data_IF_594851154210
#
_entry.id   IF_594851154210
#
_cell.length_a   1.000
_cell.length_b   1.000
_cell.length_c   1.000
_cell.angle_alpha   90.00
_cell.angle_beta   90.00
_cell.angle_gamma   90.00
#
_symmetry.space_group_name_H-M   'P 1'
#
loop_
_entity.id
_entity.type
_entity.pdbx_description
1 polymer ?
#
# COMPACT_ATOMS: atom_id res chain seq x y z
N UNK A 1 83.82 -17.07 27.85
CA UNK A 1 82.68 -17.22 27.33
C UNK A 1 80.83 -17.78 27.81
N UNK A 2 80.33 -16.65 28.52
CA UNK A 2 79.00 -16.84 29.02
C UNK A 2 78.52 -16.62 28.04
N UNK A 3 77.17 -18.21 27.54
CA UNK A 3 75.85 -17.21 27.03
C UNK A 3 74.38 -17.27 28.03
N UNK A 4 73.79 -16.48 27.51
CA UNK A 4 72.60 -16.19 28.34
C UNK A 4 71.47 -16.39 27.48
N UNK A 5 70.96 -17.10 27.59
CA UNK A 5 69.71 -17.31 27.03
C UNK A 5 68.04 -17.34 27.38
N UNK A 6 67.59 -16.09 26.75
CA UNK A 6 66.33 -15.60 27.04
C UNK A 6 65.05 -16.42 26.59
N UNK A 7 64.15 -17.19 27.56
CA UNK A 7 62.99 -17.30 27.37
C UNK A 7 61.87 -16.75 27.09
N UNK A 8 61.78 -16.14 25.66
CA UNK A 8 60.64 -15.32 25.77
C UNK A 8 59.32 -16.45 25.88
N UNK A 9 58.69 -15.81 26.45
CA UNK A 9 56.86 -16.64 27.16
C UNK A 9 55.93 -15.36 26.03
N UNK A 10 55.33 -16.19 25.05
CA UNK A 10 54.24 -16.19 24.54
C UNK A 10 52.63 -15.72 25.28
N UNK A 11 52.30 -15.35 26.41
CA UNK A 11 50.85 -15.15 26.54
C UNK A 11 49.80 -14.89 25.41
N UNK A 12 48.98 -16.44 25.09
CA UNK A 12 48.18 -16.81 24.25
C UNK A 12 47.02 -15.91 25.27
N UNK A 13 46.21 -14.90 24.65
CA UNK A 13 45.17 -14.23 24.92
C UNK A 13 44.16 -15.05 24.16
N UNK A 14 43.42 -16.11 24.63
CA UNK A 14 42.13 -16.52 24.46
C UNK A 14 41.24 -15.64 24.63
N UNK A 15 40.53 -14.55 23.51
CA UNK A 15 39.35 -13.82 24.20
C UNK A 15 37.75 -15.03 23.69
N UNK A 16 37.67 -15.25 24.53
CA UNK A 16 36.22 -15.49 24.73
C UNK A 16 34.95 -14.43 24.41
N UNK A 17 34.99 -14.67 22.91
CA UNK A 17 34.19 -14.19 22.21
C UNK A 17 32.78 -14.54 22.76
N UNK A 18 31.52 -13.47 23.43
CA UNK A 18 30.46 -13.30 24.09
C UNK A 18 29.63 -14.47 23.05
N UNK A 19 28.87 -15.60 23.29
CA UNK A 19 28.17 -16.46 22.46
C UNK A 19 27.06 -15.45 22.49
N UNK A 20 26.45 -14.89 21.19
CA UNK A 20 25.79 -14.75 20.57
C UNK A 20 25.15 -16.04 20.43
N UNK A 21 23.69 -15.93 20.67
CA UNK A 21 22.64 -16.73 21.54
C UNK A 21 22.15 -17.15 20.00
N UNK A 22 22.14 -17.65 18.96
CA UNK A 22 21.63 -18.00 17.54
C UNK A 22 20.65 -18.13 17.86
N UNK A 23 19.68 -16.67 17.52
CA UNK A 23 18.23 -16.78 17.41
C UNK A 23 17.37 -17.90 16.24
N UNK A 24 16.83 -18.45 17.04
CA UNK A 24 15.71 -19.49 15.95
C UNK A 24 15.00 -18.19 15.12
N UNK A 25 15.19 -19.18 14.22
CA UNK A 25 14.24 -18.51 13.42
C UNK A 25 13.52 -19.08 12.65
N UNK A 26 11.93 -18.12 12.82
CA UNK A 26 10.74 -18.76 12.52
C UNK A 26 10.35 -19.38 10.73
N UNK A 27 9.39 -19.87 10.86
CA UNK A 27 9.38 -20.48 9.18
C UNK A 27 8.17 -19.71 8.44
N UNK A 28 7.99 -19.61 7.33
CA UNK A 28 7.43 -19.03 6.31
C UNK A 28 6.83 -20.08 5.29
N UNK A 29 5.62 -20.47 5.86
CA UNK A 29 4.39 -21.16 4.48
C UNK A 29 3.29 -20.69 3.59
N UNK A 30 3.76 -21.21 2.38
CA UNK A 30 2.94 -20.82 1.29
C UNK A 30 1.51 -21.51 0.81
N UNK A 31 1.07 -21.22 -0.01
CA UNK A 31 -0.60 -21.50 -0.57
C UNK A 31 -0.60 -20.94 -2.00
N UNK A 32 -1.28 -21.56 -2.28
CA UNK A 32 -2.02 -20.62 -3.62
C UNK A 32 -3.69 -20.97 -3.68
N UNK A 33 -3.97 -20.65 -2.35
CA UNK A 33 -4.94 -20.38 -1.56
C UNK A 33 -5.13 -19.33 -0.10
N UNK A 34 -5.85 -18.66 0.20
CA UNK A 34 -5.71 -18.02 1.72
C UNK A 34 -5.36 -19.09 2.48
N UNK A 35 -4.26 -18.48 3.37
CA UNK A 35 -4.40 -19.74 4.65
C UNK A 35 -4.68 -19.18 5.91
N UNK A 36 -5.51 -19.89 6.50
CA UNK A 36 -6.43 -19.95 7.94
C UNK A 36 -5.07 -20.16 9.15
N UNK A 37 -4.78 -19.14 9.59
CA UNK A 37 -3.48 -18.93 10.63
C UNK A 37 -3.84 -20.02 11.97
N UNK A 38 -5.20 -20.30 12.67
CA UNK A 38 -5.63 -21.58 13.27
C UNK A 38 -5.86 -22.91 12.44
N UNK A 39 -5.47 -23.21 11.70
CA UNK A 39 -5.65 -24.32 10.58
C UNK A 39 -4.95 -24.72 9.34
N UNK A 40 -3.56 -23.94 9.21
CA UNK A 40 -3.14 -24.17 8.16
C UNK A 40 -3.13 -25.38 6.95
N UNK A 41 -3.42 -24.94 5.83
CA UNK A 41 -4.05 -26.14 5.20
C UNK A 41 -4.10 -25.69 3.88
N UNK A 42 -3.72 -26.82 2.64
CA UNK A 42 -3.57 -26.59 1.48
C UNK A 42 -1.59 -25.78 1.42
N UNK A 43 -1.12 -26.39 1.46
CA UNK A 43 0.28 -25.51 1.49
C UNK A 43 0.92 -26.47 0.45
N UNK A 44 2.33 -25.40 -0.03
CA UNK A 44 2.38 -25.77 -1.44
C UNK A 44 3.82 -25.05 -1.77
N UNK A 45 4.85 -25.46 -2.04
CA UNK A 45 6.42 -25.23 -2.51
C UNK A 45 6.62 -24.69 -3.72
N UNK A 46 5.42 -25.27 -4.45
CA UNK A 46 5.57 -25.15 -6.14
C UNK A 46 4.45 -24.52 -7.09
N UNK A 47 4.85 -23.29 -7.65
CA UNK A 47 4.11 -22.58 -8.34
C UNK A 47 4.31 -22.44 -9.55
N UNK A 48 3.08 -22.18 -11.03
CA UNK A 48 3.11 -21.80 -12.13
C UNK A 48 3.41 -20.24 -12.41
N UNK A 49 3.81 -19.57 -13.21
CA UNK A 49 3.47 -18.20 -13.48
C UNK A 49 1.82 -17.94 -13.46
N UNK A 50 1.85 -16.79 -12.95
CA UNK A 50 0.28 -16.29 -12.74
C UNK A 50 -0.32 -17.19 -11.74
N UNK A 51 -0.17 -17.66 -10.75
CA UNK A 51 -0.17 -18.23 -9.68
C UNK A 51 -0.51 -16.97 -8.63
N UNK A 52 -1.85 -17.05 -7.88
CA UNK A 52 -1.50 -16.62 -6.45
C UNK A 52 -1.16 -17.00 -5.49
N UNK A 53 -0.04 -16.19 -4.77
CA UNK A 53 0.63 -16.76 -3.85
C UNK A 53 0.44 -16.19 -2.44
N UNK A 54 -0.12 -16.73 -1.38
CA UNK A 54 -0.18 -16.15 0.12
C UNK A 54 1.28 -16.90 0.75
N UNK A 55 1.30 -16.04 1.91
CA UNK A 55 2.25 -16.63 3.17
C UNK A 55 1.99 -16.45 4.02
N UNK A 56 2.37 -17.21 4.98
CA UNK A 56 2.24 -16.97 6.47
C UNK A 56 3.59 -17.09 7.35
N UNK A 57 4.13 -15.99 8.11
CA UNK A 57 5.12 -16.04 8.77
C UNK A 57 4.87 -16.68 10.24
N UNK A 58 5.79 -17.80 10.64
CA UNK A 58 5.87 -18.12 12.32
C UNK A 58 6.20 -17.90 12.71
N UNK A 59 6.56 -17.57 13.74
CA UNK A 59 7.36 -17.09 14.87
C UNK A 59 8.09 -17.84 15.92
N UNK A 60 9.06 -17.98 16.57
CA UNK A 60 9.72 -18.52 18.05
C UNK A 60 8.84 -17.71 18.94
N UNK A 61 8.86 -16.46 18.91
CA UNK A 61 8.29 -15.50 19.73
C UNK A 61 7.62 -14.53 19.18
N UNK A 62 6.74 -13.61 20.13
CA UNK A 62 5.71 -13.03 19.91
C UNK A 62 6.30 -11.86 19.07
N UNK A 63 5.75 -10.89 18.01
CA UNK A 63 6.43 -9.84 17.31
C UNK A 63 6.77 -8.59 18.28
N UNK A 64 6.13 -8.34 19.72
CA UNK A 64 6.63 -7.39 20.53
C UNK A 64 7.78 -7.84 21.50
N UNK A 65 8.03 -9.15 21.77
CA UNK A 65 9.20 -10.10 22.52
C UNK A 65 10.54 -9.58 21.23
N UNK A 66 10.16 -9.84 19.70
CA UNK A 66 11.10 -9.40 18.68
C UNK A 66 12.04 -8.55 18.86
N UNK A 67 10.83 -7.61 19.26
CA UNK A 67 11.46 -6.09 19.07
C UNK A 67 12.14 -5.87 20.05
N UNK A 68 12.49 -6.72 21.35
CA UNK A 68 12.59 -6.50 22.75
C UNK A 68 12.07 -5.66 23.44
N UNK A 69 10.71 -5.29 23.13
CA UNK A 69 9.85 -4.16 23.79
C UNK A 69 8.77 -4.24 24.02
N UNK A 70 8.03 -4.35 24.98
CA UNK A 70 6.63 -4.53 25.85
C UNK A 70 5.73 -3.30 25.63
N UNK A 71 6.60 -2.88 25.43
CA UNK A 71 5.69 -0.84 25.05
C UNK A 71 5.11 -0.56 23.86
N UNK A 72 5.72 -1.80 22.77
CA UNK A 72 5.76 -0.99 21.21
C UNK A 72 3.97 -0.89 20.94
N UNK A 73 3.77 0.35 20.24
CA UNK A 73 2.21 0.62 19.93
C UNK A 73 1.86 0.04 18.38
N UNK A 74 3.34 0.19 18.03
CA UNK A 74 3.57 -0.01 16.46
C UNK A 74 4.98 -0.25 15.85
N UNK A 75 4.77 -1.52 14.95
CA UNK A 75 6.41 -2.39 14.95
C UNK A 75 6.94 -2.01 13.37
N UNK A 76 7.75 -2.11 12.83
CA UNK A 76 7.82 -1.93 11.48
C UNK A 76 8.55 -3.71 11.58
N UNK A 77 8.21 -4.32 10.31
CA UNK A 77 8.18 -5.57 9.85
C UNK A 77 8.81 -5.41 8.42
N UNK A 78 9.99 -5.39 7.89
CA UNK A 78 10.68 -5.45 6.85
C UNK A 78 10.34 -7.13 5.93
N UNK A 79 9.82 -7.16 4.69
CA UNK A 79 9.68 -8.28 3.99
C UNK A 79 10.55 -8.38 2.62
N UNK A 80 11.12 -8.75 2.82
CA UNK A 80 12.19 -9.36 1.55
C UNK A 80 12.30 -10.46 0.67
N UNK A 81 12.00 -9.95 -0.47
CA UNK A 81 12.28 -11.02 -1.59
C UNK A 81 13.40 -11.55 -2.21
N UNK A 82 14.03 -12.87 -2.54
CA UNK A 82 15.05 -12.79 -3.15
C UNK A 82 15.07 -13.69 -4.24
N UNK A 83 15.59 -13.94 -5.46
CA UNK A 83 16.39 -14.93 -6.16
C UNK A 83 16.87 -15.47 -6.03
N UNK A 84 17.50 -17.11 -5.77
CA UNK A 84 18.59 -17.65 -5.26
C UNK A 84 19.40 -17.91 -6.65
N UNK A 85 20.47 -17.50 -7.36
CA UNK A 85 20.77 -17.37 -8.26
C UNK A 85 21.50 -18.83 -8.49
N UNK A 86 22.24 -19.66 -9.48
CA UNK A 86 23.10 -20.69 -9.26
C UNK A 86 24.50 -20.53 -9.29
N UNK A 87 25.57 -21.06 -8.58
CA UNK A 87 26.59 -20.10 -8.69
C UNK A 87 27.22 -20.05 -10.21
N UNK A 88 28.29 -19.24 -10.53
CA UNK A 88 28.87 -19.06 -11.67
C UNK A 88 29.51 -19.88 -12.21
N UNK A 89 30.54 -20.68 -11.02
CA UNK A 89 31.62 -21.74 -10.93
C UNK A 89 31.17 -22.73 -9.82
N UNK A 90 31.57 -23.98 -9.95
CA UNK A 90 31.56 -24.99 -9.41
C UNK A 90 32.02 -25.16 -8.15
N UNK A 91 32.73 -23.99 -7.88
CA UNK A 91 33.51 -23.76 -6.26
C UNK A 91 32.73 -22.55 -5.38
N UNK A 92 31.75 -21.90 -6.15
CA UNK A 92 30.45 -21.00 -5.15
C UNK A 92 29.38 -21.59 -4.61
N UNK A 93 29.17 -20.83 -3.79
CA UNK A 93 27.70 -21.07 -3.35
C UNK A 93 26.84 -20.51 -3.97
N UNK A 94 25.64 -21.08 -4.07
CA UNK A 94 24.28 -20.20 -4.58
C UNK A 94 23.81 -18.94 -3.77
N UNK A 95 23.70 -17.59 -4.99
CA UNK A 95 23.94 -16.42 -4.24
C UNK A 95 22.22 -16.20 -4.06
N UNK A 96 22.26 -15.27 -3.04
CA UNK A 96 20.64 -14.45 -3.07
C UNK A 96 20.97 -13.29 -4.02
N UNK A 97 20.27 -12.79 -4.86
CA UNK A 97 19.90 -11.59 -5.63
C UNK A 97 18.29 -11.01 -5.52
N UNK A 98 18.49 -10.15 -4.69
CA UNK A 98 17.43 -9.50 -4.20
C UNK A 98 16.59 -9.16 -5.43
N UNK A 99 15.49 -9.52 -5.32
CA UNK A 99 14.22 -8.81 -6.09
C UNK A 99 13.43 -7.61 -5.77
N UNK A 100 12.98 -7.37 -4.94
CA UNK A 100 12.50 -6.37 -3.73
C UNK A 100 12.26 -6.30 -2.36
N UNK A 101 12.19 -5.37 -1.95
CA UNK A 101 11.77 -5.34 -0.34
C UNK A 101 10.67 -4.33 -0.26
N UNK A 102 9.60 -4.41 1.05
CA UNK A 102 8.86 -3.60 1.44
C UNK A 102 8.47 -3.78 3.07
N UNK A 103 8.27 -2.44 3.75
CA UNK A 103 8.12 -2.17 4.72
C UNK A 103 6.38 -2.12 5.23
N UNK A 104 6.21 -3.12 6.09
CA UNK A 104 4.78 -3.42 6.68
C UNK A 104 4.86 -3.13 7.80
N UNK A 105 3.93 -2.49 8.80
CA UNK A 105 3.60 -1.50 9.90
C UNK A 105 2.61 -2.06 11.06
N UNK A 106 3.13 -3.23 11.60
CA UNK A 106 2.27 -3.88 12.54
C UNK A 106 2.09 -3.68 13.35
N UNK A 107 0.33 -3.08 14.08
CA UNK A 107 0.09 -2.93 15.19
C UNK A 107 -0.63 -3.60 15.77
N UNK A 108 -1.39 -2.66 17.40
CA UNK A 108 -2.59 -3.35 17.77
C UNK A 108 -2.54 -5.25 18.56
N UNK A 109 -3.13 -6.04 18.29
CA UNK A 109 -3.16 -7.08 18.75
C UNK A 109 -1.93 -8.50 17.85
N UNK A 110 -2.27 -8.05 17.08
CA UNK A 110 -0.96 -8.43 16.35
C UNK A 110 0.24 -8.78 16.89
N UNK A 111 0.73 -7.50 17.29
CA UNK A 111 2.15 -7.27 18.01
C UNK A 111 2.04 -8.40 19.38
N UNK A 112 0.78 -8.78 19.87
CA UNK A 112 1.05 -9.79 21.06
C UNK A 112 1.17 -11.13 20.17
N UNK A 113 0.92 -11.56 18.63
CA UNK A 113 0.73 -12.40 18.16
C UNK A 113 2.28 -13.32 18.08
N UNK A 114 2.62 -14.57 17.77
CA UNK A 114 3.85 -15.44 17.03
C UNK A 114 3.41 -15.58 15.73
N UNK A 115 2.72 -15.04 14.79
CA UNK A 115 2.36 -15.20 13.50
C UNK A 115 2.03 -13.87 12.91
N UNK A 116 2.41 -13.89 11.31
CA UNK A 116 2.17 -12.90 10.79
C UNK A 116 1.80 -13.23 9.48
N UNK A 117 0.51 -12.74 8.39
CA UNK A 117 0.18 -12.90 7.16
C UNK A 117 0.90 -12.36 6.26
N UNK A 118 1.89 -12.49 5.40
CA UNK A 118 2.61 -11.95 4.83
C UNK A 118 2.46 -12.34 3.03
N UNK A 119 1.11 -11.46 3.13
CA UNK A 119 0.73 -11.79 0.92
C UNK A 119 1.69 -11.09 0.11
N UNK A 120 2.55 -12.52 -0.54
CA UNK A 120 3.46 -12.24 -1.42
C UNK A 120 2.24 -11.33 -3.39
N UNK A 121 1.46 -12.50 -3.59
CA UNK A 121 0.50 -12.17 -4.69
C UNK A 121 -0.52 -12.33 -4.21
N UNK A 122 -1.35 -12.00 -3.30
CA UNK A 122 -3.08 -12.38 -3.16
C UNK A 122 -3.63 -12.13 -4.61
N UNK A 123 -5.21 -12.64 -4.06
CA UNK A 123 -6.37 -12.37 -4.47
C UNK A 123 -7.01 -10.53 -4.12
N UNK A 124 -6.75 -9.58 -4.94
CA UNK A 124 -6.57 -8.33 -4.48
C UNK A 124 -8.47 -8.36 -3.46
N UNK A 125 -9.22 -9.47 -3.63
CA UNK A 125 -10.34 -9.31 -2.25
C UNK A 125 -10.63 -10.05 -1.34
N UNK A 126 -8.87 -10.95 -1.02
CA UNK A 126 -8.67 -12.04 -0.09
C UNK A 126 -7.21 -11.62 0.17
N UNK A 127 -6.59 -9.96 0.22
CA UNK A 127 -5.56 -9.84 0.50
C UNK A 127 -5.85 -9.42 2.62
N UNK A 128 -4.84 -9.67 3.64
CA UNK A 128 -4.65 -9.11 4.32
C UNK A 128 -4.22 -7.46 4.35
N UNK A 129 -3.62 -7.54 2.96
CA UNK A 129 -2.61 -5.55 2.90
C UNK A 129 -3.60 -5.16 2.70
N UNK A 130 -3.71 -4.05 3.24
CA UNK A 130 -4.53 -2.40 2.91
C UNK A 130 -5.72 -2.40 3.29
N UNK A 131 -6.11 -3.14 3.72
CA UNK A 131 -7.55 -3.05 4.62
C UNK A 131 -7.58 -3.43 6.03
N UNK A 132 -6.29 -3.98 6.76
CA UNK A 132 -6.67 -4.21 8.50
C UNK A 132 -5.89 -2.77 9.34
N UNK A 133 -7.12 -2.33 10.40
CA UNK A 133 -6.52 -1.41 10.96
C UNK A 133 -4.98 -1.64 11.60
N UNK A 134 -4.71 -3.67 11.85
CA UNK A 134 -3.34 -3.53 11.87
C UNK A 134 -2.29 -3.63 11.15
N UNK A 135 -2.27 -4.12 9.85
CA UNK A 135 -1.64 -4.18 9.11
C UNK A 135 -1.33 -2.83 7.92
N UNK A 136 -0.27 -2.10 7.99
CA UNK A 136 -0.04 -0.88 7.29
C UNK A 136 0.95 -1.35 6.32
N UNK A 137 0.85 -0.32 4.64
CA UNK A 137 1.87 -0.54 3.82
C UNK A 137 1.66 0.58 3.07
N UNK A 138 2.53 1.42 3.08
CA UNK A 138 2.74 2.84 2.25
C UNK A 138 2.51 2.72 0.88
N UNK A 139 2.51 3.66 0.66
CA UNK A 139 2.40 4.30 -0.89
C UNK A 139 2.72 4.86 -1.05
N UNK A 140 3.59 5.13 -1.85
CA UNK A 140 4.75 6.08 -3.08
C UNK A 140 4.10 6.27 -3.88
N UNK A 141 4.09 7.22 -4.24
CA UNK A 141 3.54 7.55 -5.94
C UNK A 141 2.02 6.68 -6.12
N UNK A 142 2.17 6.08 -7.21
CA UNK A 142 1.12 5.85 -8.29
C UNK A 142 1.04 4.31 -7.34
N UNK A 143 1.73 3.75 -6.44
CA UNK A 143 2.05 2.15 -6.02
C UNK A 143 2.04 2.10 -4.89
N UNK A 144 1.22 1.06 -4.26
CA UNK A 144 1.20 0.83 -3.02
C UNK A 144 2.53 -0.27 -2.61
N UNK A 145 2.83 -0.18 -1.59
CA UNK A 145 4.10 -1.29 -1.41
C UNK A 145 3.80 -2.68 -0.58
N UNK A 146 4.15 -3.52 -0.91
CA UNK A 146 4.11 -4.99 -0.44
C UNK A 146 3.57 -6.31 -1.37
N UNK A 147 2.22 -6.42 -1.07
CA UNK A 147 2.25 -7.29 -2.45
C UNK A 147 1.96 -7.03 -3.89
N UNK A 148 1.93 -5.40 -4.36
CA UNK A 148 2.31 -4.30 -5.28
C UNK A 148 3.09 -5.04 -6.02
N UNK A 149 4.56 -3.93 -5.23
CA UNK A 149 5.99 -4.23 -5.78
C UNK A 149 6.20 -5.64 -5.64
N UNK A 150 6.10 -6.81 -4.81
CA UNK A 150 6.31 -8.31 -5.13
C UNK A 150 5.75 -8.80 -6.54
N UNK A 151 4.31 -8.76 -6.73
CA UNK A 151 4.06 -8.46 -8.03
C UNK A 151 5.03 -8.47 -9.11
N UNK A 152 5.42 -7.33 -9.44
CA UNK A 152 6.26 -6.64 -10.19
C UNK A 152 7.41 -6.85 -10.34
N UNK A 153 7.72 -6.91 -8.71
CA UNK A 153 9.47 -7.73 -9.30
C UNK A 153 9.21 -9.08 -9.39
N UNK A 154 8.33 -9.97 -9.59
CA UNK A 154 8.32 -11.52 -10.17
C UNK A 154 8.13 -11.16 -11.58
N UNK A 155 7.06 -10.02 -12.13
CA UNK A 155 6.71 -9.80 -13.46
C UNK A 155 8.32 -9.35 -14.33
N UNK A 156 9.62 -9.48 -13.38
CA UNK A 156 10.86 -9.16 -14.12
C UNK A 156 11.28 -10.40 -14.02
N UNK A 157 11.13 -11.65 -13.81
CA UNK A 157 11.38 -12.71 -14.19
C UNK A 157 11.63 -13.50 -15.88
N UNK A 158 12.47 -14.10 -16.13
CA UNK A 158 12.72 -14.43 -17.61
C UNK A 158 12.17 -15.53 -17.46
N UNK A 159 11.63 -16.34 -18.13
CA UNK A 159 11.21 -17.54 -19.21
C UNK A 159 12.05 -18.52 -18.05
N UNK A 160 11.05 -19.64 -17.17
CA UNK A 160 12.05 -21.28 -16.77
C UNK A 160 11.93 -21.68 -15.06
N UNK A 161 12.20 -21.80 -14.74
CA UNK A 161 12.81 -22.32 -13.04
C UNK A 161 13.04 -21.31 -12.01
N UNK A 162 12.60 -20.94 -11.12
CA UNK A 162 13.05 -19.29 -10.25
C UNK A 162 12.18 -20.31 -8.54
N UNK A 163 13.63 -20.29 -7.78
CA UNK A 163 13.50 -20.57 -6.67
C UNK A 163 13.78 -18.68 -6.09
N UNK A 164 12.63 -18.48 -5.33
CA UNK A 164 12.23 -17.32 -4.43
C UNK A 164 12.26 -18.08 -2.89
N UNK A 165 13.43 -16.82 -2.40
CA UNK A 165 13.07 -16.72 -0.86
C UNK A 165 12.52 -15.83 -0.59
N UNK A 166 11.68 -15.99 0.99
CA UNK A 166 10.90 -15.05 1.12
C UNK A 166 11.57 -14.53 2.52
N UNK A 167 12.06 -13.58 3.23
CA UNK A 167 13.13 -13.25 4.65
C UNK A 167 11.86 -12.36 5.23
N UNK A 168 11.40 -12.93 6.58
CA UNK A 168 10.59 -11.39 7.20
C UNK A 168 11.85 -11.04 8.39
N UNK A 169 11.93 -9.57 7.96
CA UNK A 169 12.85 -9.14 9.61
C UNK A 169 12.02 -8.39 10.46
N UNK A 170 12.38 -8.50 11.62
CA UNK A 170 11.90 -7.99 12.83
C UNK A 170 13.39 -7.57 13.44
N UNK A 171 13.16 -5.87 13.79
CA UNK A 171 14.73 -5.37 14.48
C UNK A 171 16.02 -5.94 13.90
N UNK A 172 15.86 -5.38 12.46
CA UNK A 172 17.19 -5.52 11.71
C UNK A 172 17.87 -7.40 11.31
N UNK A 173 16.74 -7.98 12.19
CA UNK A 173 16.93 -9.87 12.11
C UNK A 173 16.29 -10.35 11.32
N UNK A 174 16.77 -11.35 10.73
CA UNK A 174 15.56 -12.44 10.25
C UNK A 174 15.55 -13.15 11.32
N UNK A 175 13.73 -13.18 11.35
CA UNK A 175 12.64 -13.86 12.44
C UNK A 175 12.01 -14.67 11.74
N UNK A 176 11.90 -14.40 10.73
CA UNK A 176 11.43 -16.32 9.17
C UNK A 176 11.96 -15.85 8.34
N UNK A 177 11.88 -17.00 8.06
CA UNK A 177 12.21 -17.52 6.48
C UNK A 177 11.43 -18.60 5.57
N UNK A 178 11.26 -18.45 4.78
CA UNK A 178 11.01 -19.61 3.85
C UNK A 178 10.97 -19.55 2.38
N UNK A 179 11.40 -20.47 1.78
CA UNK A 179 11.27 -20.49 -0.12
C UNK A 179 10.09 -21.38 -0.82
N UNK A 180 9.84 -20.76 -2.09
CA UNK A 180 9.45 -21.58 -2.79
C UNK A 180 10.05 -21.68 -4.32
N UNK A 181 9.39 -22.76 -5.30
CA UNK A 181 10.02 -23.04 -6.31
C UNK A 181 8.58 -22.07 -7.60
N UNK A 182 8.72 -21.18 -8.32
CA UNK A 182 8.06 -20.87 -9.67
C UNK A 182 8.46 -21.15 -10.82
N UNK A 183 7.77 -21.81 -11.57
CA UNK A 183 8.38 -22.28 -12.84
C UNK A 183 7.39 -21.10 -13.68
N UNK A 184 7.73 -20.75 -15.19
CA UNK A 184 6.62 -20.78 -16.38
C UNK A 184 7.25 -20.10 -17.43
N UNK A 185 6.84 -19.64 -18.23
CA UNK A 185 7.12 -19.34 -19.72
C UNK A 185 6.72 -17.89 -20.09
N UNK A 186 6.15 -17.32 -19.36
CA UNK A 186 6.10 -15.91 -19.30
C UNK A 186 5.43 -15.69 -17.84
N UNK A 187 6.04 -13.99 -16.94
CA UNK A 187 5.91 -13.62 -15.97
C UNK A 187 5.57 -12.25 -15.80
N UNK A 188 5.44 -12.07 -17.66
CA UNK A 188 4.38 -10.78 -17.37
C UNK A 188 3.07 -10.49 -16.82
N UNK A 189 2.60 -11.80 -16.73
CA UNK A 189 1.13 -12.01 -16.16
C UNK A 189 0.99 -11.58 -14.63
N UNK A 190 2.13 -11.05 -13.88
CA UNK A 190 2.04 -10.50 -12.47
C UNK A 190 2.31 -9.15 -12.63
N UNK A 191 2.63 -8.57 -13.85
CA UNK A 191 2.40 -7.36 -14.36
C UNK A 191 0.74 -6.74 -14.35
N UNK A 192 -0.37 -7.20 -14.62
CA UNK A 192 -1.68 -7.31 -14.71
C UNK A 192 -2.26 -7.11 -13.43
N UNK A 193 -1.28 -8.61 -12.21
CA UNK A 193 -1.59 -8.63 -10.99
C UNK A 193 -1.51 -7.74 -10.38
N UNK A 194 -0.41 -6.92 -10.53
CA UNK A 194 -0.35 -6.21 -9.49
C UNK A 194 -0.90 -4.47 -9.79
N UNK A 195 -1.20 -4.61 -11.18
CA UNK A 195 -2.11 -3.53 -11.13
C UNK A 195 -3.74 -3.87 -10.46
N UNK A 196 -4.15 -4.68 -10.39
CA UNK A 196 -4.94 -5.40 -9.62
C UNK A 196 -5.08 -5.45 -8.50
N UNK A 197 -3.86 -5.76 -7.87
CA UNK A 197 -3.82 -5.42 -6.07
C UNK A 197 -3.53 -4.02 -6.43
N UNK A 198 -2.97 -3.35 -7.28
CA UNK A 198 -2.96 -1.52 -7.01
C UNK A 198 -4.49 -1.03 -6.43
N UNK A 199 -5.33 -1.46 -8.08
CA UNK A 199 -6.50 -0.52 -7.84
C UNK A 199 -7.43 -1.46 -6.61
N UNK A 200 -7.22 -2.50 -6.01
CA UNK A 200 -7.80 -3.45 -5.03
C UNK A 200 -7.38 -2.70 -3.10
N UNK A 201 -6.16 -2.60 -3.44
CA UNK A 201 -5.29 -1.60 -2.50
C UNK A 201 -6.26 0.49 -1.89
N UNK A 202 -6.38 0.54 -3.83
CA UNK A 202 -6.86 1.95 -3.40
C UNK A 202 -8.15 1.94 -3.11
N UNK A 203 -9.11 1.05 -3.50
CA UNK A 203 -10.23 0.81 -3.22
C UNK A 203 -10.59 0.54 -2.00
N UNK A 204 -10.03 -0.39 -1.00
CA UNK A 204 -10.28 -0.54 0.16
C UNK A 204 -10.01 0.49 0.91
N UNK A 205 -8.94 1.09 0.68
CA UNK A 205 -9.00 2.33 1.69
C UNK A 205 -10.02 3.74 1.43
N UNK A 206 -11.05 3.59 0.24
CA UNK A 206 -12.32 4.38 0.21
C UNK A 206 -13.67 3.26 0.45
N UNK A 207 -13.84 2.42 0.95
CA UNK A 207 -14.57 1.03 0.91
C UNK A 207 -15.08 1.93 2.21
N UNK A 208 -15.29 2.50 2.92
CA UNK A 208 -15.91 3.41 4.36
C UNK A 208 -15.98 4.76 3.51
N UNK A 209 -15.50 5.06 2.74
CA UNK A 209 -15.70 6.65 2.05
C UNK A 209 -17.70 6.97 2.01
N UNK A 210 -17.97 7.90 2.33
CA UNK A 210 -19.34 8.42 2.48
C UNK A 210 -19.19 10.13 1.20
N UNK A 211 -20.24 10.16 0.86
CA UNK A 211 -20.47 11.36 0.46
C UNK A 211 -20.35 12.61 1.90
N UNK A 212 -20.10 13.59 1.65
CA UNK A 212 -20.33 14.66 2.74
C UNK A 212 -21.42 14.81 2.72
N UNK A 213 -21.99 15.08 4.17
CA UNK A 213 -23.49 16.03 4.49
C UNK A 213 -23.06 16.90 3.79
N UNK A 214 -24.34 17.54 3.79
CA UNK A 214 -24.72 18.79 2.50
C UNK A 214 -24.72 19.61 3.44
N UNK A 215 -24.46 20.91 3.53
CA UNK A 215 -24.02 22.25 4.87
C UNK A 215 -25.69 22.82 4.16
N UNK A 216 -25.54 23.28 2.71
CA UNK A 216 -26.65 24.14 2.46
C UNK A 216 -27.46 22.77 1.05
N UNK A 217 -29.18 22.99 1.42
CA UNK A 217 -29.50 22.36 0.44
C UNK A 217 -30.49 23.31 -0.31
N UNK A 218 -30.05 23.42 -1.26
CA UNK A 218 -30.64 24.33 -2.53
C UNK A 218 -30.59 23.75 -4.53
N UNK A 219 -31.37 22.97 -4.46
CA UNK A 219 -32.08 22.53 -5.62
C UNK A 219 -31.76 23.35 -6.55
N UNK A 220 -32.42 24.25 -6.91
CA UNK A 220 -31.58 25.48 -8.03
C UNK A 220 -30.61 25.59 -8.48
N UNK A 221 -29.68 26.26 -7.11
CA UNK A 221 -28.54 26.62 -7.43
C UNK A 221 -27.85 24.96 -7.71
N UNK A 222 -28.08 23.88 -7.18
CA UNK A 222 -27.11 22.70 -7.02
C UNK A 222 -27.54 21.86 -8.91
N UNK A 223 -28.66 22.19 -9.36
CA UNK A 223 -29.01 21.99 -10.57
C UNK A 223 -28.13 22.92 -11.70
N UNK A 224 -28.05 24.34 -11.36
CA UNK A 224 -27.54 24.87 -12.07
C UNK A 224 -25.72 24.50 -12.09
N UNK A 225 -25.13 24.15 -10.86
CA UNK A 225 -23.73 23.77 -10.70
C UNK A 225 -23.71 22.85 -11.16
N UNK A 226 -24.57 21.28 -11.32
CA UNK A 226 -24.34 20.59 -12.05
C UNK A 226 -24.15 21.06 -13.98
N UNK A 227 -25.04 21.63 -14.30
CA UNK A 227 -25.07 22.58 -15.75
C UNK A 227 -23.81 23.32 -16.10
N UNK A 228 -23.21 23.82 -15.17
CA UNK A 228 -21.91 24.66 -15.37
C UNK A 228 -20.63 23.74 -15.68
N UNK A 229 -20.85 22.56 -14.89
CA UNK A 229 -20.05 21.78 -14.39
C UNK A 229 -19.76 20.83 -15.71
N UNK A 230 -20.74 20.36 -16.62
CA UNK A 230 -20.77 19.29 -17.48
C UNK A 230 -20.50 20.46 -18.33
N UNK A 231 -20.83 21.76 -18.33
CA UNK A 231 -20.06 22.41 -19.76
C UNK A 231 -19.10 23.18 -19.28
N UNK A 232 -18.32 22.69 -18.18
CA UNK A 232 -16.67 22.77 -18.40
C UNK A 232 -15.55 22.05 -19.02
N UNK A 233 -14.44 22.56 -19.37
CA UNK A 233 -13.56 21.64 -20.47
C UNK A 233 -13.06 20.63 -19.48
N UNK A 234 -12.81 20.73 -18.03
CA UNK A 234 -12.54 20.04 -16.73
C UNK A 234 -13.70 18.63 -16.79
N UNK A 235 -14.35 18.66 -17.27
CA UNK A 235 -15.76 17.92 -17.36
C UNK A 235 -15.32 17.44 -18.44
N UNK A 236 -15.51 17.70 -19.63
CA UNK A 236 -15.00 16.87 -20.98
C UNK A 236 -13.84 16.18 -21.28
N UNK A 237 -12.96 16.39 -20.40
CA UNK A 237 -11.30 15.93 -20.79
C UNK A 237 -11.40 15.15 -19.37
N UNK A 238 -11.81 15.79 -18.02
CA UNK A 238 -10.94 14.67 -17.16
C UNK A 238 -12.19 14.24 -16.51
N UNK A 239 -13.88 14.75 -15.71
CA UNK A 239 -14.73 14.17 -15.07
C UNK A 239 -15.38 13.42 -16.09
N UNK A 240 -15.01 12.41 -16.71
CA UNK A 240 -16.21 11.31 -17.46
C UNK A 240 -17.13 10.79 -16.60
N UNK A 241 -18.60 10.63 -17.30
CA UNK A 241 -19.39 9.82 -16.86
C UNK A 241 -20.55 10.81 -16.28
N UNK A 242 -21.45 9.95 -15.76
CA UNK A 242 -22.79 10.31 -15.53
C UNK A 242 -22.70 11.18 -13.78
N UNK A 243 -23.26 12.24 -13.78
CA UNK A 243 -23.24 12.84 -12.31
C UNK A 243 -24.81 12.25 -11.70
N UNK A 244 -24.04 11.83 -10.88
CA UNK A 244 -25.11 10.65 -9.75
C UNK A 244 -25.66 11.67 -8.51
N UNK A 245 -24.77 12.53 -8.44
CA UNK A 245 -25.07 13.24 -6.74
C UNK A 245 -24.36 14.46 -6.78
N UNK A 246 -24.88 15.72 -6.79
CA UNK A 246 -24.40 16.94 -6.11
C UNK A 246 -24.87 17.23 -4.58
N UNK A 247 -23.93 17.59 -3.73
CA UNK A 247 -23.85 17.89 -2.12
C UNK A 247 -22.96 19.54 -2.36
N UNK A 248 -23.76 20.50 -1.69
CA UNK A 248 -23.28 21.90 -1.50
C UNK A 248 -22.18 21.62 0.31
N UNK A 249 -21.20 21.62 0.49
CA UNK A 249 -20.02 21.50 1.19
C UNK A 249 -19.94 22.39 1.88
N UNK A 250 -20.34 24.15 1.15
CA UNK A 250 -20.33 25.11 2.44
C UNK A 250 -21.26 25.27 2.71
N UNK A 251 -22.00 26.10 3.88
CA UNK A 251 -23.01 26.48 4.35
C UNK A 251 -23.62 27.57 3.63
N UNK A 252 -22.77 28.43 3.34
CA UNK A 252 -23.25 29.86 2.27
C UNK A 252 -22.08 30.33 1.45
N UNK A 253 -22.51 31.45 0.42
CA UNK A 253 -21.73 31.69 -0.28
C UNK A 253 -19.95 32.62 0.30
N UNK A 254 -19.07 32.28 0.09
CA UNK A 254 -17.57 33.25 0.54
C UNK A 254 -17.54 34.25 -0.16
N UNK A 255 -17.56 35.45 0.76
CA UNK A 255 -17.05 36.86 -0.14
C UNK A 255 -15.58 36.70 -0.31
N UNK A 256 -14.69 37.20 -1.68
CA UNK A 256 -13.22 37.60 -1.78
C UNK A 256 -13.44 38.89 -1.75
N UNK A 257 -12.60 39.29 -1.33
CA UNK A 257 -12.54 40.81 -1.43
C UNK A 257 -11.06 41.30 -1.96
N UNK A 258 -10.85 41.67 -2.76
CA UNK A 258 -9.12 42.61 -2.81
C UNK A 258 -8.24 43.40 -1.47
N UNK A 259 -7.62 42.54 -1.20
CA UNK A 259 -6.78 42.62 0.25
C UNK A 259 -6.59 44.28 0.36
N UNK A 260 -5.99 44.81 -0.63
CA UNK A 260 -5.76 46.38 -0.25
C UNK A 260 -6.92 47.52 0.10
N UNK A 261 -7.73 47.05 -1.17
CA UNK A 261 -9.42 48.16 -1.22
C UNK A 261 -10.24 47.72 -0.77
N UNK A 262 -10.50 46.49 -0.57
CA UNK A 262 -11.49 46.18 0.24
C UNK A 262 -12.97 45.50 -0.47
N UNK A 263 -12.66 46.16 -2.18
CA UNK A 263 -13.48 45.94 -2.89
C UNK A 263 -14.05 44.09 -3.30
N UNK A 264 -14.89 44.20 -3.45
CA UNK A 264 -15.67 42.84 -3.84
C UNK A 264 -15.44 42.40 -5.25
N UNK A 265 -14.77 41.33 -5.47
CA UNK A 265 -14.46 40.26 -6.73
C UNK A 265 -15.33 39.54 -7.51
N UNK A 266 -15.44 38.41 -5.85
CA UNK A 266 -16.33 37.72 -6.49
C UNK A 266 -16.75 36.77 -4.95
N UNK A 267 -17.75 35.61 -5.25
CA UNK A 267 -18.22 34.98 -4.44
C UNK A 267 -17.40 33.60 -4.80
N UNK A 268 -17.71 32.77 -4.08
CA UNK A 268 -17.46 31.27 -3.92
C UNK A 268 -18.28 30.22 -3.43
N UNK A 269 -18.49 29.21 -3.60
CA UNK A 269 -18.85 28.02 -3.33
C UNK A 269 -18.46 26.69 -3.30
N UNK A 270 -18.47 26.09 -2.59
CA UNK A 270 -17.92 24.74 -2.98
C UNK A 270 -18.76 23.16 -3.13
N UNK A 271 -18.86 22.19 -3.69
CA UNK A 271 -19.65 21.44 -3.86
C UNK A 271 -18.96 20.07 -3.76
N UNK A 272 -19.30 19.12 -3.55
CA UNK A 272 -18.81 17.58 -3.44
C UNK A 272 -19.68 16.72 -4.71
N UNK A 273 -19.07 16.57 -6.05
CA UNK A 273 -19.90 15.98 -6.88
C UNK A 273 -19.82 14.39 -7.05
N UNK A 274 -20.45 13.09 -7.11
CA UNK A 274 -20.62 12.10 -7.31
C UNK A 274 -20.64 11.26 -8.95
N UNK A 275 -19.83 11.00 -9.53
CA UNK A 275 -19.71 10.48 -11.11
C UNK A 275 -19.81 9.12 -11.12
N UNK A 276 -20.54 8.41 -11.68
CA UNK A 276 -20.81 6.81 -12.30
C UNK A 276 -20.25 6.73 -13.44
N UNK A 277 -19.13 6.25 -13.52
CA UNK A 277 -18.30 5.71 -14.91
C UNK A 277 -18.65 4.93 -15.57
N UNK A 278 -18.46 4.83 -16.95
CA UNK A 278 -18.73 4.06 -17.79
C UNK A 278 -18.66 2.24 -17.82
N UNK A 279 -17.59 1.94 -16.51
CA UNK A 279 -17.41 0.76 -15.76
C UNK A 279 -18.03 0.35 -14.73
N UNK A 280 -19.36 1.74 -14.69
CA UNK A 280 -20.18 1.01 -13.60
C UNK A 280 -19.64 1.39 -12.33
N UNK A 281 -18.41 1.82 -12.04
CA UNK A 281 -17.60 2.42 -10.58
C UNK A 281 -17.98 3.83 -10.35
N UNK A 282 -17.69 4.35 -8.74
CA UNK A 282 -18.30 5.45 -9.27
C UNK A 282 -17.11 6.34 -8.13
N UNK A 283 -16.92 7.49 -8.91
CA UNK A 283 -15.44 8.73 -8.08
C UNK A 283 -16.33 9.70 -7.82
N UNK A 284 -15.78 10.45 -6.55
CA UNK A 284 -15.97 11.43 -6.07
C UNK A 284 -14.93 12.31 -6.20
N UNK A 285 -15.59 13.68 -7.03
CA UNK A 285 -14.69 14.73 -7.20
C UNK A 285 -15.23 15.93 -5.76
N UNK A 286 -15.02 15.95 -4.86
CA UNK A 286 -14.22 16.98 -3.82
C UNK A 286 -13.96 18.00 -4.07
N UNK A 287 -14.44 19.04 -3.04
CA UNK A 287 -14.25 20.92 -3.53
C UNK A 287 -14.12 21.36 -4.84
N UNK A 288 -15.20 20.84 -5.43
CA UNK A 288 -15.60 21.55 -6.63
C UNK A 288 -15.84 23.15 -6.30
N UNK A 289 -15.40 23.89 -6.92
CA UNK A 289 -15.20 25.75 -6.94
C UNK A 289 -16.27 25.86 -7.60
N UNK A 290 -17.54 26.61 -7.48
CA UNK A 290 -18.12 27.50 -8.33
C UNK A 290 -17.65 29.33 -7.81
N UNK A 291 -18.03 29.82 -8.82
CA UNK A 291 -17.78 31.27 -8.24
C UNK A 291 -18.58 32.04 -9.13
N UNK A 292 -18.89 33.21 -8.30
CA UNK A 292 -19.49 34.46 -9.12
C UNK A 292 -18.76 35.75 -8.77
N UNK A 293 -18.62 36.67 -10.47
CA UNK A 293 -17.91 37.51 -10.16
C UNK A 293 -19.00 38.66 -9.93
N UNK A 294 -18.29 39.80 -9.25
CA UNK A 294 -19.02 41.17 -8.43
C UNK A 294 -19.06 42.00 -9.80
N UNK A 295 -19.53 42.25 -10.68
CA UNK A 295 -19.62 43.41 -11.40
C UNK A 295 -20.64 44.44 -11.60
N UNK A 296 -20.51 45.65 -11.52
CA UNK A 296 -21.45 46.98 -11.39
C UNK A 296 -22.30 46.45 -10.27
N UNK A 297 -22.33 46.33 -9.48
CA UNK A 297 -23.04 46.20 -7.92
C UNK A 297 -24.12 45.15 -7.90
N UNK A 298 -23.57 43.97 -9.05
CA UNK A 298 -24.09 42.73 -8.50
C UNK A 298 -23.07 41.47 -9.04
N UNK A 299 -23.95 40.26 -8.56
CA UNK A 299 -22.78 38.88 -8.33
C UNK A 299 -23.49 38.49 -10.19
N UNK A 300 -22.63 37.99 -10.70
CA UNK A 300 -22.99 37.47 -12.19
C UNK A 300 -23.28 35.63 -12.07
N UNK A 301 -23.44 35.25 -13.06
CA UNK A 301 -23.87 34.07 -12.89
C UNK A 301 -22.67 33.39 -12.72
N UNK A 302 -23.12 32.12 -12.16
CA UNK A 302 -22.73 30.76 -11.84
C UNK A 302 -21.77 30.16 -12.51
N UNK A 303 -19.87 30.06 -12.49
CA UNK A 303 -19.03 29.58 -13.19
C UNK A 303 -18.46 28.30 -12.60
N UNK A 304 -18.28 27.31 -13.21
CA UNK A 304 -16.90 26.15 -12.80
C UNK A 304 -15.65 27.37 -12.60
N UNK A 305 -15.03 27.19 -11.61
CA UNK A 305 -13.56 27.64 -11.16
C UNK A 305 -12.67 26.31 -10.85
N UNK A 306 -12.84 25.25 -10.30
CA UNK A 306 -11.83 24.36 -10.17
C UNK A 306 -12.03 23.21 -9.55
N UNK A 307 -11.56 22.20 -9.38
CA UNK A 307 -12.13 21.13 -8.52
C UNK A 307 -10.75 20.21 -8.16
N UNK A 308 -10.68 19.76 -6.83
CA UNK A 308 -9.73 18.82 -5.80
C UNK A 308 -9.23 17.61 -6.66
N UNK A 309 -8.47 16.65 -5.95
CA UNK A 309 -8.52 15.46 -6.61
C UNK A 309 -9.57 14.31 -5.78
N UNK A 310 -9.60 13.85 -7.10
CA UNK A 310 -11.03 12.68 -7.36
C UNK A 310 -10.46 11.88 -5.75
N UNK A 311 -11.49 10.69 -5.69
CA UNK A 311 -11.28 9.07 -5.07
C UNK A 311 -12.19 8.48 -5.42
N UNK A 312 -12.35 7.18 -5.18
CA UNK A 312 -12.98 5.82 -5.55
C UNK A 312 -14.55 5.85 -4.41
N UNK A 313 -15.03 5.85 -4.93
CA UNK A 313 -16.09 5.44 -4.07
C UNK A 313 -17.00 4.26 -3.95
N UNK A 314 -17.54 3.54 -2.97
CA UNK A 314 -18.59 2.53 -3.55
C UNK A 314 -19.82 2.92 -3.78
N UNK A 315 -20.15 2.26 -5.07
CA UNK A 315 -22.03 3.41 -5.94
C UNK A 315 -23.07 3.51 -4.73
N UNK A 316 -23.32 2.05 -3.48
CA UNK A 316 -24.01 1.86 -2.84
C UNK A 316 -23.60 3.29 -1.19
N UNK A 317 -22.71 3.74 -1.41
CA UNK A 317 -22.32 4.61 -0.49
C UNK A 317 -23.01 6.11 -0.71
N UNK A 318 -23.18 6.84 -2.12
CA UNK A 318 -23.35 7.94 -2.86
C UNK A 318 -24.86 8.62 -2.62
N UNK A 319 -25.64 7.40 -1.50
CA UNK A 319 -26.72 7.58 -1.40
C UNK A 319 -27.59 9.13 -0.73
#
# INVERSE_FOLDING_TARGET
MRVITAFLLLVLFLSSQPNTIAQDIGEIIFSKQMIDPGSPANLETKFEAGDHIYAFASFPKTIADLLKSKTVKKAEVEIFLYELKPPLYDYQQPGEMQLEFSTMWVSGSLLGHNRLPVDIVPIPDKTTAYGGKEIEYKKFGANYYGPVLFAKALATLGPGEHKIIVKVNIHYAVAAAGSFTISGNDFSVYEAMAENLNEGAGNIATQSAELPKAALTDKALEAEMVKVLKASNTYKERIKGEVIKLVIVDPDWTIRRNELTGIILDRYIRATVAVKNADGTCTVWQLITFQQDYVSNVFRQTKFSGVGDPYKIPCENVK
#
